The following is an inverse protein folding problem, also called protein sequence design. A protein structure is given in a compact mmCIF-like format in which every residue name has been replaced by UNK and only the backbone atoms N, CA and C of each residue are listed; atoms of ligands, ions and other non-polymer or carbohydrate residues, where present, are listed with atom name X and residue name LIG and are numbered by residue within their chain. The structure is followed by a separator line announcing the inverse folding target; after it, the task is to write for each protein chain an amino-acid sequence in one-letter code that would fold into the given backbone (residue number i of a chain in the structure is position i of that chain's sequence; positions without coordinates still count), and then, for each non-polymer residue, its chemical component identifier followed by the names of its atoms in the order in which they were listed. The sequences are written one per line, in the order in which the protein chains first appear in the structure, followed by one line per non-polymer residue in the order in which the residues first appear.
data_IF_068744635950
#
_entry.id   IF_068744635950
#
_cell.length_a   1.000
_cell.length_b   1.000
_cell.length_c   1.000
_cell.angle_alpha   90.00
_cell.angle_beta   90.00
_cell.angle_gamma   90.00
#
_symmetry.space_group_name_H-M   'P 1'
#
loop_
_entity.id
_entity.type
_entity.pdbx_description
1 polymer ?
#
# COMPACT_ATOMS: atom_id res chain seq x y z
N UNK A 1 -16.13 -4.02 -12.15
CA UNK A 1 -14.86 -3.36 -11.43
C UNK A 1 -13.86 -3.19 -12.01
N UNK A 2 -12.60 -3.32 -11.43
CA UNK A 2 -11.17 -2.63 -11.73
C UNK A 2 -10.78 -3.29 -13.49
N UNK A 3 -10.92 -4.58 -13.56
CA UNK A 3 -10.36 -5.49 -14.70
C UNK A 3 -11.58 -5.32 -15.54
N UNK A 4 -12.33 -4.68 -15.61
CA UNK A 4 -13.46 -4.28 -16.78
C UNK A 4 -12.85 -2.89 -16.91
N UNK A 5 -12.45 -1.88 -16.62
CA UNK A 5 -11.86 -0.57 -16.58
C UNK A 5 -10.67 -0.63 -17.76
N UNK A 6 -10.04 -1.88 -17.23
CA UNK A 6 -8.54 -2.07 -17.94
C UNK A 6 -9.05 -2.73 -19.02
N UNK A 7 -9.79 -3.37 -19.53
CA UNK A 7 -10.26 -3.61 -20.71
C UNK A 7 -11.41 -2.59 -21.59
N UNK A 8 -11.93 -1.97 -21.20
CA UNK A 8 -12.44 -0.63 -21.70
C UNK A 8 -10.73 0.62 -21.77
N UNK A 9 -9.99 -0.07 -21.53
CA UNK A 9 -9.11 0.98 -21.86
C UNK A 9 -8.59 2.78 -21.26
N UNK A 10 -9.55 2.38 -19.98
CA UNK A 10 -10.13 4.07 -19.23
C UNK A 10 -8.60 4.27 -18.29
N UNK A 11 -7.79 3.48 -17.92
CA UNK A 11 -6.31 3.72 -17.34
C UNK A 11 -5.79 4.19 -18.88
N UNK A 12 -5.10 3.20 -19.94
CA UNK A 12 -4.63 3.56 -20.79
C UNK A 12 -4.74 4.60 -21.27
N UNK A 13 -5.95 5.36 -21.35
CA UNK A 13 -6.46 6.86 -21.43
C UNK A 13 -5.95 7.88 -21.16
N UNK A 14 -5.77 7.57 -19.32
CA UNK A 14 -5.42 8.22 -18.54
C UNK A 14 -3.56 7.87 -18.63
N UNK A 15 -3.27 7.83 -19.36
CA UNK A 15 -1.53 7.30 -19.45
C UNK A 15 -1.30 6.63 -17.89
N UNK A 16 -2.27 5.95 -17.27
CA UNK A 16 -1.90 5.07 -16.18
C UNK A 16 -0.95 4.12 -16.56
N UNK A 17 0.51 3.65 -15.96
CA UNK A 17 1.22 2.70 -16.36
C UNK A 17 1.65 2.00 -14.53
N UNK A 18 0.53 1.65 -13.52
CA UNK A 18 0.36 1.08 -12.78
C UNK A 18 -0.67 1.52 -11.99
N UNK A 19 -1.45 0.39 -11.60
CA UNK A 19 -1.88 0.01 -10.30
C UNK A 19 -2.26 -0.50 -9.08
N UNK A 20 -2.11 0.27 -8.29
CA UNK A 20 -2.17 0.35 -6.94
C UNK A 20 -3.31 -0.29 -6.02
N UNK A 21 -3.49 -1.57 -5.82
CA UNK A 21 -4.82 -1.42 -4.49
C UNK A 21 -4.56 -1.56 -2.99
N UNK A 22 -5.47 -1.16 -2.58
CA UNK A 22 -5.43 -1.52 -1.08
C UNK A 22 -5.35 -2.95 -0.71
N UNK A 23 -4.91 -3.65 0.65
CA UNK A 23 -4.67 -5.07 0.92
C UNK A 23 -5.51 -5.78 0.34
N UNK A 24 -5.42 -6.79 0.00
CA UNK A 24 -6.59 -7.63 -0.51
C UNK A 24 -6.86 -9.32 0.21
N UNK A 25 -6.04 -9.41 1.38
CA UNK A 25 -5.82 -10.43 1.99
C UNK A 25 -7.33 -9.99 2.91
N UNK A 26 -7.48 -11.64 3.90
CA UNK A 26 -8.82 -11.45 4.38
C UNK A 26 -8.93 -11.00 5.84
N UNK A 27 -9.69 -9.81 5.74
CA UNK A 27 -10.07 -9.00 6.45
C UNK A 27 -11.11 -9.69 7.91
N UNK A 28 -10.69 -8.93 9.28
CA UNK A 28 -11.95 -9.18 10.21
C UNK A 28 -13.33 -8.62 9.56
N UNK A 29 -14.35 -9.57 9.47
CA UNK A 29 -15.49 -9.44 9.08
C UNK A 29 -16.42 -8.56 10.62
N UNK A 30 -16.01 -9.00 11.95
CA UNK A 30 -16.95 -7.76 12.74
C UNK A 30 -16.57 -6.53 12.94
N UNK A 31 -17.48 -5.37 13.04
CA UNK A 31 -17.41 -4.30 13.34
C UNK A 31 -16.59 -3.71 15.04
N UNK A 32 -15.98 -2.80 15.03
CA UNK A 32 -15.64 -2.11 16.09
C UNK A 32 -15.52 -0.70 15.62
N UNK A 33 -15.57 0.08 17.22
CA UNK A 33 -15.75 1.41 17.34
C UNK A 33 -14.35 1.89 17.60
N UNK A 34 -13.83 2.70 16.32
CA UNK A 34 -12.84 3.52 17.01
C UNK A 34 -12.77 5.30 17.61
N UNK A 35 -13.76 4.93 18.01
CA UNK A 35 -14.50 6.45 18.81
C UNK A 35 -15.11 7.79 17.84
N UNK A 36 -15.32 6.97 16.39
CA UNK A 36 -16.34 7.80 15.51
C UNK A 36 -17.35 7.01 14.94
N UNK A 37 -17.73 5.68 15.71
CA UNK A 37 -18.71 4.86 15.42
C UNK A 37 -18.02 3.89 14.41
N UNK A 38 -19.12 3.01 14.46
CA UNK A 38 -18.83 1.78 13.99
C UNK A 38 -18.33 1.37 12.48
N UNK A 39 -16.87 0.99 12.40
CA UNK A 39 -16.39 0.63 11.30
C UNK A 39 -16.24 -0.94 10.96
N UNK A 40 -15.67 -1.25 9.91
CA UNK A 40 -15.63 -2.60 9.20
C UNK A 40 -14.04 -2.43 8.40
N UNK A 41 -13.66 -3.54 8.08
CA UNK A 41 -11.78 -4.16 7.76
C UNK A 41 -12.68 -3.72 5.85
N UNK A 42 -13.65 -3.23 5.64
CA UNK A 42 -13.64 -2.79 3.56
C UNK A 42 -12.17 -2.27 3.32
N UNK A 43 -11.76 -1.24 3.81
CA UNK A 43 -10.43 -0.81 3.73
C UNK A 43 -8.89 -1.28 3.03
N UNK A 44 -9.25 -2.41 3.86
CA UNK A 44 -8.12 -3.88 3.37
C UNK A 44 -6.77 -3.96 4.91
N UNK A 45 -6.93 -2.95 5.47
CA UNK A 45 -6.04 -2.85 6.62
C UNK A 45 -6.31 -3.03 7.87
N UNK A 46 -7.39 -4.34 8.32
CA UNK A 46 -7.38 -4.82 8.99
C UNK A 46 -7.18 -6.59 8.92
N UNK A 47 -6.18 -7.14 8.69
CA UNK A 47 -5.77 -8.39 8.42
C UNK A 47 -6.25 -9.40 8.94
N UNK A 48 -6.81 -10.48 8.67
CA UNK A 48 -7.49 -11.82 9.62
C UNK A 48 -6.47 -12.60 9.21
N UNK A 49 -6.18 -13.01 8.01
CA UNK A 49 -5.54 -14.07 7.64
C UNK A 49 -4.72 -13.68 5.74
N UNK A 50 -3.54 -13.67 6.42
CA UNK A 50 -2.60 -13.34 4.52
C UNK A 50 -2.51 -13.85 4.00
N UNK A 51 -3.10 -15.30 3.97
CA UNK A 51 -3.20 -16.56 3.20
C UNK A 51 -4.48 -16.73 2.39
N UNK A 52 -5.15 -15.47 2.42
CA UNK A 52 -6.21 -16.08 1.34
C UNK A 52 -7.33 -14.59 1.00
N UNK A 53 -7.14 -14.47 -0.38
CA UNK A 53 -8.07 -13.35 -0.53
C UNK A 53 -9.44 -13.01 0.09
N UNK A 54 -10.17 -11.77 0.75
CA UNK A 54 -11.11 -11.83 0.94
C UNK A 54 -12.22 -11.74 -0.23
N UNK A 55 -13.24 -12.58 0.44
CA UNK A 55 -14.04 -12.97 -0.08
C UNK A 55 -14.91 -11.99 -0.86
N UNK A 56 -15.31 -11.02 -0.15
CA UNK A 56 -15.74 -9.14 -0.85
C UNK A 56 -14.57 -8.49 -1.73
N UNK A 57 -13.59 -9.42 -1.71
CA UNK A 57 -12.82 -8.26 -2.75
C UNK A 57 -12.52 -9.18 -4.39
N UNK A 58 -13.29 -10.70 -4.50
CA UNK A 58 -13.09 -11.17 -5.59
C UNK A 58 -12.30 -13.37 -5.22
N UNK A 59 -11.70 -13.69 -6.20
CA UNK A 59 -11.13 -14.80 -5.94
C UNK A 59 -9.91 -14.67 -6.58
N UNK A 60 -8.88 -15.60 -5.95
CA UNK A 60 -7.44 -15.84 -6.79
C UNK A 60 -7.72 -15.78 -8.09
N UNK A 61 -8.78 -16.71 -8.94
CA UNK A 61 -9.08 -16.38 -10.21
C UNK A 61 -9.44 -14.93 -10.90
N UNK A 62 -10.32 -14.12 -10.19
CA UNK A 62 -10.45 -12.68 -10.64
C UNK A 62 -8.78 -11.46 -10.73
N UNK A 63 -8.40 -12.03 -9.30
CA UNK A 63 -6.67 -11.41 -9.17
C UNK A 63 -5.78 -12.27 -10.64
N UNK A 64 -5.84 -13.22 -11.20
CA UNK A 64 -5.08 -13.51 -11.71
C UNK A 64 -5.31 -12.55 -13.00
N UNK A 65 -6.79 -12.97 -13.49
CA UNK A 65 -6.84 -12.30 -14.45
C UNK A 65 -6.78 -10.59 -14.64
N UNK A 66 -7.32 -10.23 -13.99
CA UNK A 66 -6.94 -8.58 -13.86
C UNK A 66 -5.23 -8.55 -14.07
N UNK A 67 -4.52 -9.08 -13.33
CA UNK A 67 -3.02 -9.15 -13.51
C UNK A 67 -3.15 -9.15 -14.89
N UNK A 68 -3.33 -11.04 -15.44
CA UNK A 68 -2.86 -10.58 -16.76
C UNK A 68 -3.40 -10.01 -17.94
N UNK A 69 -4.79 -9.18 -17.93
CA UNK A 69 -4.96 -8.14 -18.77
C UNK A 69 -4.32 -6.56 -17.96
N UNK A 70 -3.68 -6.24 -16.87
CA UNK A 70 -3.04 -5.63 -17.04
C UNK A 70 -1.74 -5.61 -17.40
N UNK A 71 -1.40 -6.52 -17.30
CA UNK A 71 0.38 -7.14 -18.36
C UNK A 71 -0.14 -6.63 -19.77
N UNK A 72 -1.04 -7.53 -20.61
CA UNK A 72 -0.97 -7.05 -21.78
C UNK A 72 -1.53 -5.56 -22.38
N UNK A 73 -2.21 -5.01 -21.49
CA UNK A 73 -1.98 -3.26 -21.56
C UNK A 73 -0.86 -2.26 -20.93
N UNK A 74 0.27 -2.97 -20.87
CA UNK A 74 1.41 -2.35 -20.20
C UNK A 74 1.38 -1.42 -18.65
N UNK A 75 0.16 -2.29 -18.19
CA UNK A 75 0.20 -1.65 -16.25
C UNK A 75 0.84 -2.65 -15.90
N UNK A 76 1.67 -2.19 -14.74
CA UNK A 76 2.15 -3.22 -13.80
C UNK A 76 0.65 -2.94 -12.45
N UNK A 77 0.60 -4.04 -11.55
CA UNK A 77 -0.10 -4.38 -10.77
C UNK A 77 0.82 -4.36 -9.11
N UNK A 78 0.21 -3.19 -8.36
CA UNK A 78 0.99 -2.94 -6.92
C UNK A 78 0.14 -3.76 -6.03
N UNK A 79 0.55 -4.56 -4.75
CA UNK A 79 -0.53 -5.06 -4.14
C UNK A 79 -0.04 -3.98 -2.46
N UNK A 80 -0.90 -3.55 -1.61
CA UNK A 80 -0.23 -3.37 -0.24
C UNK A 80 0.47 -4.41 0.76
N UNK A 81 1.31 -3.95 1.44
CA UNK A 81 2.18 -5.04 2.22
C UNK A 81 1.43 -4.79 3.85
N UNK A 82 1.18 -5.13 4.63
CA UNK A 82 0.71 -5.15 6.08
C UNK A 82 1.53 -5.51 6.76
N UNK A 83 2.43 -5.49 7.20
CA UNK A 83 3.15 -6.19 8.31
C UNK A 83 3.26 -5.91 9.83
N UNK A 84 3.23 -4.71 10.00
CA UNK A 84 3.06 -4.17 11.49
C UNK A 84 1.78 -4.38 12.48
N UNK A 85 0.43 -4.74 11.73
CA UNK A 85 -0.65 -5.06 12.63
C UNK A 85 -1.36 -5.98 12.30
N UNK A 86 -1.77 -6.57 13.23
CA UNK A 86 -3.56 -7.45 12.62
C UNK A 86 -4.38 -6.38 12.72
N UNK A 87 -6.34 -6.97 12.43
CA UNK A 87 -6.74 -6.12 12.25
C UNK A 87 -7.34 -6.45 13.71
N UNK A 88 -8.27 -5.49 14.29
CA UNK A 88 -8.90 -5.18 15.36
C UNK A 88 -9.50 -6.86 16.57
N UNK A 89 -9.26 -6.39 17.64
CA UNK A 89 -9.79 -7.54 18.49
C UNK A 89 -11.38 -7.34 18.31
N UNK A 90 -12.53 -8.29 18.14
CA UNK A 90 -13.55 -8.36 17.90
C UNK A 90 -14.38 -9.59 18.48
N UNK A 91 -15.69 -9.52 19.49
CA UNK A 91 -15.93 -10.95 19.33
C UNK A 91 -15.95 -12.21 18.55
N UNK A 92 -15.62 -12.15 17.52
CA UNK A 92 -15.63 -12.91 16.36
C UNK A 92 -14.10 -13.23 15.80
N UNK A 93 -13.21 -12.17 16.38
CA UNK A 93 -11.37 -12.03 15.82
C UNK A 93 -10.91 -12.01 17.13
N UNK A 94 -10.45 -12.66 18.12
CA UNK A 94 -9.94 -13.20 19.14
C UNK A 94 -8.45 -12.36 18.62
N UNK A 95 -8.17 -11.75 19.66
CA UNK A 95 -6.18 -11.38 20.08
C UNK A 95 -5.64 -12.52 19.60
N UNK A 96 -4.42 -12.39 18.84
CA UNK A 96 -3.09 -13.50 18.81
C UNK A 96 -2.66 -13.21 20.06
N UNK A 97 -1.89 -15.00 19.94
CA UNK A 97 -0.93 -15.04 21.21
C UNK A 97 0.09 -13.80 21.41
N UNK A 98 0.29 -13.93 22.80
CA UNK A 98 1.06 -12.16 23.29
C UNK A 98 2.69 -12.69 22.42
N UNK A 99 3.25 -13.90 22.20
CA UNK A 99 4.47 -13.94 21.65
C UNK A 99 4.55 -13.74 19.82
N UNK A 100 3.41 -12.94 19.60
CA UNK A 100 3.22 -12.68 17.85
C UNK A 100 3.07 -11.21 18.29
N UNK A 101 2.11 -10.54 19.40
CA UNK A 101 1.47 -9.36 18.89
C UNK A 101 1.95 -8.58 20.73
N UNK A 102 1.78 -7.19 20.70
CA UNK A 102 1.70 -6.43 21.60
C UNK A 102 0.58 -5.63 21.68
N UNK A 103 -0.20 -5.37 22.50
CA UNK A 103 -2.06 -4.66 22.86
C UNK A 103 -1.40 -3.17 23.67
N UNK A 104 0.24 -3.06 23.66
CA UNK A 104 0.17 -1.45 24.72
C UNK A 104 1.85 -1.72 24.42
N UNK A 105 2.50 -0.39 24.92
CA UNK A 105 1.71 0.40 25.21
C UNK A 105 1.46 1.06 23.67
N UNK A 106 0.80 1.99 23.50
CA UNK A 106 0.03 3.20 22.44
C UNK A 106 0.90 3.91 22.31
N UNK A 107 1.41 4.36 20.66
CA UNK A 107 3.10 4.94 20.19
C UNK A 107 2.65 6.67 20.96
N UNK A 108 3.97 6.96 21.34
CA UNK A 108 3.96 8.35 21.72
C UNK A 108 4.53 9.29 20.85
N UNK A 109 5.41 8.59 19.42
CA UNK A 109 6.26 9.12 18.70
C UNK A 109 7.79 10.27 18.92
N UNK A 110 7.32 10.30 20.09
CA UNK A 110 8.57 11.30 20.64
C UNK A 110 9.91 10.38 20.58
N UNK A 111 9.85 9.40 20.24
CA UNK A 111 11.68 8.68 19.67
C UNK A 111 11.66 7.74 19.06
N UNK A 112 12.53 6.97 18.71
CA UNK A 112 12.48 5.85 17.70
C UNK A 112 11.86 4.86 18.30
N UNK A 113 12.17 4.27 19.41
CA UNK A 113 12.00 3.03 19.82
C UNK A 113 10.49 2.95 20.43
N UNK A 114 9.93 4.17 20.93
CA UNK A 114 8.61 4.76 21.23
C UNK A 114 7.47 4.84 19.57
N UNK A 115 8.00 4.79 18.93
CA UNK A 115 7.25 4.89 17.25
C UNK A 115 7.13 3.30 16.84
N UNK A 116 8.10 2.19 17.51
CA UNK A 116 8.50 1.17 16.46
C UNK A 116 7.72 -0.05 17.61
N UNK A 117 7.41 -0.03 19.48
CA UNK A 117 7.23 -0.85 19.83
C UNK A 117 5.98 -0.54 20.86
N UNK A 118 5.23 -0.16 19.65
CA UNK A 118 4.00 0.53 20.29
C UNK A 118 2.48 0.35 19.85
N UNK A 119 1.49 0.16 19.87
CA UNK A 119 0.13 -0.15 18.82
C UNK A 119 0.00 1.72 18.62
N UNK A 120 -0.49 1.53 17.22
CA UNK A 120 -0.37 2.62 16.48
C UNK A 120 -1.83 3.58 16.83
N UNK A 121 -2.86 2.48 17.17
CA UNK A 121 -3.77 3.09 18.06
C UNK A 121 -4.64 1.99 19.00
N UNK A 122 -5.66 2.35 19.46
CA UNK A 122 -6.33 0.94 20.48
C UNK A 122 -6.69 0.60 19.77
N UNK A 123 -6.87 -1.30 20.34
CA UNK A 123 -7.12 -2.19 19.53
C UNK A 123 -6.71 -2.44 18.03
N UNK A 124 -5.49 -1.81 17.94
CA UNK A 124 -4.92 -2.43 16.80
C UNK A 124 -3.53 -3.30 17.04
N UNK A 125 -3.72 -4.53 17.07
CA UNK A 125 -2.44 -5.45 17.97
C UNK A 125 -1.16 -5.03 17.19
N UNK A 126 -0.22 -4.76 17.45
CA UNK A 126 1.17 -4.88 16.81
C UNK A 126 2.03 -5.82 16.86
N UNK A 127 2.36 -6.03 15.52
CA UNK A 127 3.34 -7.68 15.81
C UNK A 127 4.93 -7.56 15.65
N UNK A 128 5.00 -8.18 16.65
CA UNK A 128 6.59 -8.11 17.36
C UNK A 128 7.24 -8.71 16.31
N UNK A 129 7.59 -7.82 15.26
CA UNK A 129 8.62 -7.77 14.17
C UNK A 129 9.85 -7.37 14.27
N UNK A 130 10.52 -7.31 15.48
CA UNK A 130 11.63 -7.19 15.95
C UNK A 130 12.21 -8.27 16.81
N UNK A 131 11.22 -9.76 16.77
CA UNK A 131 11.19 -10.90 18.00
C UNK A 131 12.53 -11.99 16.63
N UNK A 132 13.05 -12.54 17.08
CA UNK A 132 13.53 -13.54 16.54
C UNK A 132 13.67 -15.13 17.36
N UNK A 133 12.41 -15.18 18.48
CA UNK A 133 11.56 -16.34 19.08
C UNK A 133 11.25 -16.98 18.38
N UNK A 134 11.12 -18.30 18.20
CA UNK A 134 9.66 -19.43 17.87
C UNK A 134 8.73 -19.18 18.39
N UNK A 135 7.66 -18.70 17.17
CA UNK A 135 6.24 -18.91 18.00
C UNK A 135 5.25 -20.26 17.21
N UNK A 136 4.65 -20.47 17.56
CA UNK A 136 3.70 -21.73 16.99
C UNK A 136 2.64 -20.38 16.14
N UNK A 137 1.57 -20.79 15.49
CA UNK A 137 1.27 -20.76 14.64
C UNK A 137 -0.33 -20.18 15.75
N UNK A 138 -1.14 -19.14 15.48
CA UNK A 138 -1.99 -18.46 16.36
C UNK A 138 -3.48 -19.95 15.95
N UNK A 139 -3.74 -20.09 16.99
CA UNK A 139 -4.39 -21.25 17.65
C UNK A 139 -5.99 -20.93 17.05
N UNK A 140 -6.17 -19.49 16.43
CA UNK A 140 -7.55 -18.99 15.45
C UNK A 140 -7.37 -19.42 14.08
N UNK A 141 -6.29 -19.24 13.84
CA UNK A 141 -5.83 -19.38 12.40
C UNK A 141 -5.65 -20.70 11.69
N UNK A 142 -4.90 -21.35 12.50
CA UNK A 142 -4.91 -23.22 12.48
C UNK A 142 -6.22 -24.02 12.29
N UNK A 143 -7.14 -23.14 13.32
CA UNK A 143 -8.86 -23.81 13.36
C UNK A 143 -9.46 -23.65 11.98
N UNK A 144 -9.14 -22.15 11.24
CA UNK A 144 -9.51 -22.22 10.56
C UNK A 144 -9.58 -22.65 9.21
N UNK A 145 -8.18 -22.56 9.12
CA UNK A 145 -7.23 -23.70 7.76
C UNK A 145 -7.71 -25.12 7.86
N UNK A 146 -7.81 -25.38 9.16
CA UNK A 146 -8.38 -27.04 9.47
C UNK A 146 -9.42 -26.96 8.92
N UNK A 147 -10.46 -26.53 9.12
CA UNK A 147 -12.07 -26.02 8.99
C UNK A 147 -12.15 -25.89 7.76
N UNK A 148 -11.61 -24.77 6.58
CA UNK A 148 -11.02 -24.98 4.95
C UNK A 148 -10.39 -25.83 4.52
N UNK A 149 -9.72 -27.07 4.97
CA UNK A 149 -9.28 -27.80 4.79
C UNK A 149 -8.05 -27.71 3.88
N UNK A 150 -7.04 -26.75 4.42
CA UNK A 150 -5.97 -26.18 3.73
C UNK A 150 -5.17 -26.36 4.76
N UNK A 151 -5.03 -26.79 6.06
CA UNK A 151 -4.17 -26.66 7.11
C UNK A 151 -3.34 -27.76 6.76
N UNK A 152 -2.96 -29.33 6.14
CA UNK A 152 -1.82 -29.29 5.44
C UNK A 152 -0.68 -29.55 4.74
N UNK A 153 -1.64 -28.14 3.31
CA UNK A 153 -0.91 -27.66 2.54
C UNK A 153 0.03 -26.36 2.84
N UNK A 154 -0.98 -25.92 3.99
CA UNK A 154 -0.15 -24.43 4.76
C UNK A 154 0.76 -24.78 5.26
N UNK A 155 0.93 -25.70 6.30
CA UNK A 155 2.18 -26.24 6.74
C UNK A 155 3.27 -26.79 6.37
N UNK A 156 3.00 -27.61 5.12
CA UNK A 156 4.04 -27.90 4.07
C UNK A 156 4.78 -27.01 3.40
N UNK A 157 4.07 -25.99 2.90
CA UNK A 157 4.71 -24.98 2.14
C UNK A 157 5.13 -23.84 3.49
N UNK A 158 5.03 -23.78 4.70
CA UNK A 158 5.96 -23.31 5.76
C UNK A 158 6.82 -24.11 5.89
N UNK A 159 6.79 -24.81 6.18
CA UNK A 159 8.03 -25.65 6.61
C UNK A 159 9.02 -26.15 5.33
N UNK A 160 8.55 -26.04 4.05
CA UNK A 160 9.37 -25.56 3.14
C UNK A 160 10.75 -24.44 2.86
N UNK A 161 8.91 -23.17 3.10
CA UNK A 161 9.98 -22.30 3.31
C UNK A 161 10.98 -22.11 4.36
N UNK A 162 10.80 -22.15 5.95
CA UNK A 162 11.83 -22.22 7.13
C UNK A 162 12.87 -23.06 6.82
N UNK A 163 12.70 -24.43 6.20
CA UNK A 163 13.72 -25.30 5.21
C UNK A 163 14.76 -24.14 4.32
N UNK A 164 14.10 -24.07 3.72
CA UNK A 164 15.20 -23.25 2.20
C UNK A 164 15.73 -21.77 2.95
N UNK A 165 15.26 -21.07 3.69
CA UNK A 165 15.64 -19.78 4.01
C UNK A 165 16.54 -20.22 5.55
N UNK A 166 16.21 -20.86 6.55
CA UNK A 166 17.09 -20.97 7.66
C UNK A 166 16.72 -19.74 8.66
N UNK A 167 15.45 -19.04 8.31
CA UNK A 167 15.10 -18.27 9.50
C UNK A 167 14.26 -19.28 10.45
N UNK A 168 14.07 -18.07 11.54
CA UNK A 168 13.66 -18.38 12.83
C UNK A 168 12.44 -18.68 12.27
N UNK A 169 11.29 -19.68 13.58
CA UNK A 169 9.80 -19.34 13.19
C UNK A 169 9.62 -18.36 13.47
N UNK A 170 9.63 -16.93 13.70
CA UNK A 170 9.50 -15.49 14.30
C UNK A 170 8.58 -15.15 13.29
N UNK A 171 7.43 -14.12 13.83
CA UNK A 171 6.24 -13.51 13.42
C UNK A 171 6.37 -13.10 12.28
N UNK A 172 7.36 -12.02 11.75
CA UNK A 172 7.94 -11.53 10.87
C UNK A 172 7.37 -11.98 9.53
N UNK A 173 8.93 -13.34 9.77
CA UNK A 173 8.99 -14.65 8.32
C UNK A 173 7.72 -14.89 7.70
N UNK A 174 6.76 -15.16 8.79
CA UNK A 174 5.41 -15.94 8.82
C UNK A 174 4.60 -15.11 7.47
N UNK A 175 4.80 -13.53 7.90
CA UNK A 175 3.91 -12.76 7.15
C UNK A 175 4.46 -12.35 5.82
N UNK A 176 6.33 -12.16 6.04
CA UNK A 176 6.42 -12.71 4.39
C UNK A 176 6.47 -13.23 3.76
N UNK A 177 6.52 -14.69 4.27
CA UNK A 177 6.12 -15.71 3.41
C UNK A 177 4.80 -15.85 2.90
N UNK A 178 3.90 -15.40 3.21
CA UNK A 178 2.35 -15.49 3.14
C UNK A 178 2.44 -14.16 1.97
N UNK A 179 2.94 -13.24 2.23
CA UNK A 179 3.12 -11.39 1.52
C UNK A 179 3.62 -12.63 -0.16
N UNK A 180 4.96 -12.99 0.04
CA UNK A 180 5.48 -13.15 -1.54
C UNK A 180 5.22 -14.53 -2.01
N UNK A 181 4.03 -15.17 -1.36
CA UNK A 181 3.31 -16.06 -2.12
C UNK A 181 2.59 -15.04 -3.54
N UNK A 182 2.29 -13.78 -3.22
CA UNK A 182 1.08 -13.49 -3.79
C UNK A 182 1.90 -12.95 -5.30
N UNK A 183 3.01 -13.18 -5.45
CA UNK A 183 4.16 -12.88 -6.05
C UNK A 183 4.32 -13.78 -6.72
N UNK A 184 4.98 -14.91 -6.24
CA UNK A 184 5.36 -16.44 -6.96
C UNK A 184 4.25 -16.96 -7.47
N UNK A 185 2.82 -16.88 -6.92
CA UNK A 185 1.88 -17.61 -7.70
C UNK A 185 0.85 -16.30 -8.88
N UNK A 186 0.94 -15.07 -8.99
CA UNK A 186 0.07 -13.80 -9.67
C UNK A 186 1.07 -13.15 -10.28
N UNK A 187 2.47 -12.90 -9.58
CA UNK A 187 3.71 -12.06 -10.43
C UNK A 187 3.33 -10.71 -10.50
N UNK A 188 2.74 -10.33 -9.56
CA UNK A 188 2.79 -8.53 -8.80
C UNK A 188 3.94 -8.14 -8.90
N UNK A 189 3.97 -6.69 -9.53
CA UNK A 189 5.08 -6.27 -9.98
C UNK A 189 5.72 -5.55 -8.61
N UNK A 190 4.70 -5.09 -7.98
CA UNK A 190 5.44 -4.77 -6.76
C UNK A 190 4.81 -4.27 -4.98
N UNK A 191 5.06 -3.71 -4.65
CA UNK A 191 4.43 -3.54 -3.17
C UNK A 191 3.95 -2.38 -2.49
N UNK A 192 3.66 -1.47 -2.22
CA UNK A 192 3.12 -0.16 -1.50
C UNK A 192 3.32 -0.79 -0.21
N UNK A 193 4.22 -0.41 0.55
CA UNK A 193 4.25 -0.95 1.98
C UNK A 193 3.67 0.19 3.48
N UNK A 194 2.34 -0.66 3.94
CA UNK A 194 2.14 0.20 5.27
C UNK A 194 3.18 0.62 6.11
N UNK A 195 2.79 1.63 6.90
CA UNK A 195 3.46 2.07 8.39
C UNK A 195 4.84 1.82 8.11
N UNK A 196 5.58 1.82 7.18
CA UNK A 196 7.31 1.38 6.96
C UNK A 196 7.86 2.22 8.30
N UNK A 197 7.24 3.37 9.35
CA UNK A 197 8.27 3.89 10.00
C UNK A 197 8.02 3.39 11.48
N UNK A 198 6.51 2.68 11.78
CA UNK A 198 6.37 1.53 12.81
C UNK A 198 7.14 -0.14 12.90
N UNK A 199 7.78 0.13 11.98
CA UNK A 199 8.47 -1.28 12.08
C UNK A 199 10.10 -1.12 11.96
N UNK A 200 10.80 -1.60 11.98
CA UNK A 200 12.64 -1.88 12.42
C UNK A 200 13.06 -1.69 10.81
N UNK A 201 14.05 -1.04 10.69
CA UNK A 201 14.58 -0.82 9.25
C UNK A 201 14.99 -2.34 8.82
N UNK A 202 15.35 -3.16 9.24
CA UNK A 202 16.36 -4.41 8.87
C UNK A 202 15.21 -5.03 8.46
N UNK A 203 13.81 -5.32 8.94
CA UNK A 203 12.76 -5.93 8.46
C UNK A 203 12.66 -5.62 7.28
N UNK A 204 12.47 -4.47 7.01
CA UNK A 204 12.32 -3.79 5.24
C UNK A 204 13.02 -4.87 4.51
N UNK A 205 14.97 -4.46 4.94
CA UNK A 205 15.75 -5.68 4.00
C UNK A 205 15.38 -6.93 4.17
N UNK A 206 15.06 -7.19 5.11
CA UNK A 206 14.49 -8.87 5.02
C UNK A 206 13.48 -8.98 4.18
N UNK A 207 12.74 -7.87 4.08
CA UNK A 207 11.37 -8.40 3.34
C UNK A 207 11.48 -8.00 1.63
N UNK A 208 12.57 -6.99 1.48
CA UNK A 208 13.17 -6.60 0.32
C UNK A 208 14.03 -8.01 -0.51
N UNK A 209 14.59 -8.63 0.26
CA UNK A 209 15.75 -10.00 0.05
C UNK A 209 14.56 -10.98 -0.38
N UNK A 210 13.29 -11.20 0.49
CA UNK A 210 12.11 -12.11 0.25
C UNK A 210 11.47 -11.56 -0.89
N UNK A 211 11.32 -10.24 -0.95
CA UNK A 211 10.42 -10.39 -2.85
C UNK A 211 11.20 -10.40 -3.50
N UNK A 212 12.49 -9.86 -4.05
CA UNK A 212 13.15 -9.96 -5.32
C UNK A 212 13.56 -11.86 -5.58
N UNK A 213 13.89 -12.56 -3.89
CA UNK A 213 13.82 -13.81 -4.72
C UNK A 213 12.48 -14.40 -5.53
N UNK A 214 11.59 -13.96 -4.65
CA UNK A 214 9.95 -14.72 -5.06
C UNK A 214 9.89 -14.45 -6.44
N UNK A 215 10.02 -12.67 -6.82
CA UNK A 215 9.42 -12.30 -8.18
C UNK A 215 10.70 -12.98 -9.33
N UNK A 216 12.11 -13.18 -8.96
CA UNK A 216 13.07 -13.84 -9.80
C UNK A 216 12.20 -15.30 -10.08
N UNK A 217 11.82 -15.85 -8.81
CA UNK A 217 11.28 -17.24 -9.47
C UNK A 217 9.97 -17.42 -10.27
N UNK A 218 9.27 -16.12 -9.96
CA UNK A 218 7.97 -16.18 -10.84
C UNK A 218 8.53 -16.15 -12.38
N UNK A 219 9.53 -14.55 -12.77
CA UNK A 219 10.11 -14.93 -13.73
C UNK A 219 10.99 -16.05 -14.45
N UNK A 220 11.41 -16.34 -13.69
CA UNK A 220 11.95 -18.04 -13.93
C UNK A 220 11.08 -19.08 -14.85
N UNK A 221 10.11 -18.97 -13.91
CA UNK A 221 8.64 -19.80 -13.90
C UNK A 221 7.33 -19.71 -15.09
N UNK A 222 7.65 -18.47 -15.08
CA UNK A 222 6.84 -17.82 -16.15
C UNK A 222 7.43 -16.70 -17.12
N UNK A 223 8.17 -17.29 -18.11
CA UNK A 223 9.14 -16.61 -18.94
C UNK A 223 7.75 -16.06 -19.96
N UNK A 224 8.10 -14.75 -20.67
CA UNK A 224 7.22 -14.20 -21.34
C UNK A 224 5.51 -13.99 -20.74
N UNK A 225 5.58 -13.74 -19.46
CA UNK A 225 4.26 -13.04 -18.79
C UNK A 225 4.81 -12.31 -18.14
N UNK A 226 5.85 -11.66 -17.51
CA UNK A 226 6.26 -10.79 -16.97
C UNK A 226 6.76 -9.28 -18.23
N UNK A 227 6.35 -7.96 -18.09
CA UNK A 227 6.49 -6.96 -18.71
C UNK A 227 7.72 -6.71 -19.28
N UNK A 228 9.08 -6.83 -18.54
CA UNK A 228 10.04 -6.65 -18.16
C UNK A 228 11.32 -7.35 -17.10
N UNK A 229 12.38 -6.73 -17.49
CA UNK A 229 13.14 -7.52 -16.84
C UNK A 229 13.45 -6.21 -15.05
N UNK A 230 12.65 -5.66 -14.90
CA UNK A 230 13.04 -4.50 -13.88
C UNK A 230 12.89 -5.69 -12.68
N UNK A 231 13.18 -5.13 -11.11
CA UNK A 231 12.84 -5.60 -10.26
C UNK A 231 11.92 -5.58 -9.53
N UNK A 232 11.31 -6.52 -8.26
CA UNK A 232 9.87 -5.98 -7.71
C UNK A 232 10.43 -4.90 -7.35
N UNK A 233 9.39 -4.09 -7.33
CA UNK A 233 9.31 -2.30 -6.89
C UNK A 233 8.66 -2.16 -5.45
N UNK A 234 9.10 -1.64 -4.85
CA UNK A 234 8.97 -1.08 -3.37
C UNK A 234 9.09 0.03 -3.19
N UNK A 235 7.74 0.92 -2.75
CA UNK A 235 7.02 1.95 -2.41
C UNK A 235 6.67 2.13 -0.73
N UNK A 236 7.16 2.87 0.26
CA UNK A 236 7.01 3.08 1.46
C UNK A 236 6.15 3.86 1.90
N UNK A 237 5.25 4.00 3.07
CA UNK A 237 4.64 5.08 3.49
C UNK A 237 5.32 5.30 4.92
N UNK A 238 5.87 6.14 4.46
CA UNK A 238 6.73 6.91 5.78
C UNK A 238 6.12 7.69 6.27
N UNK A 239 5.11 7.94 7.19
CA UNK A 239 4.09 9.14 7.21
C UNK A 239 4.72 10.32 7.73
N UNK A 240 4.26 11.56 7.42
CA UNK A 240 5.16 12.81 7.07
C UNK A 240 6.15 12.96 6.05
N UNK A 241 6.94 11.70 5.65
CA UNK A 241 7.95 12.29 4.37
C UNK A 241 7.78 13.21 3.86
N UNK A 242 8.66 13.87 3.28
CA UNK A 242 8.68 14.89 2.58
C UNK A 242 9.72 15.00 1.58
N UNK A 243 9.97 15.10 0.48
CA UNK A 243 10.84 15.25 -0.49
C UNK A 243 11.84 16.60 0.13
N UNK A 244 11.69 17.17 0.85
CA UNK A 244 12.96 17.87 1.56
C UNK A 244 13.83 17.77 2.83
N UNK A 245 13.30 16.28 3.45
CA UNK A 245 14.05 15.22 3.88
C UNK A 245 15.07 14.73 3.67
N UNK A 246 15.19 14.90 1.74
CA UNK A 246 16.30 14.02 1.26
C UNK A 246 16.23 11.83 1.76
N UNK A 247 17.14 11.44 1.82
CA UNK A 247 17.29 10.46 2.23
C UNK A 247 16.84 10.07 3.46
N UNK A 248 17.19 10.87 4.58
CA UNK A 248 16.86 10.81 5.81
C UNK A 248 16.01 11.34 6.42
N UNK A 249 15.07 10.68 7.48
CA UNK A 249 13.95 10.55 7.91
C UNK A 249 14.32 10.58 9.42
N UNK A 250 14.22 11.27 10.34
CA UNK A 250 14.79 12.09 11.64
C UNK A 250 13.56 11.43 12.58
N UNK A 251 13.50 11.02 13.75
CA UNK A 251 12.97 10.39 14.93
C UNK A 251 13.29 11.57 16.13
N UNK A 252 14.62 12.43 16.28
CA UNK A 252 14.59 13.23 16.81
C UNK A 252 15.92 12.15 17.68
N UNK A 253 16.42 11.03 17.96
CA UNK A 253 17.19 10.40 18.55
C UNK A 253 17.94 9.23 17.42
N UNK A 254 16.97 9.09 16.20
CA UNK A 254 17.79 8.47 15.30
C UNK A 254 17.29 8.54 14.00
N UNK A 255 18.03 8.61 13.08
CA UNK A 255 17.62 8.74 11.64
C UNK A 255 18.26 7.82 10.91
N UNK A 256 17.09 7.43 10.23
CA UNK A 256 16.97 6.34 9.51
C UNK A 256 16.44 6.54 7.64
N UNK A 257 17.79 5.98 6.71
CA UNK A 257 17.55 5.95 5.32
C UNK A 257 17.15 4.69 5.07
N UNK A 258 15.57 5.13 4.53
CA UNK A 258 14.78 3.85 3.91
C UNK A 258 15.21 3.29 2.78
N UNK A 259 15.20 4.45 2.16
CA UNK A 259 15.65 4.36 0.64
C UNK A 259 17.13 2.91 0.31
N UNK A 260 18.43 3.05 1.27
CA UNK A 260 19.01 2.27 1.25
C UNK A 260 18.86 0.92 1.76
N UNK A 261 17.70 0.46 2.64
CA UNK A 261 17.30 -0.62 3.47
C UNK A 261 16.29 -1.13 2.28
N UNK A 262 15.68 -0.30 1.68
CA UNK A 262 14.60 -1.33 0.53
C UNK A 262 14.04 -0.51 -0.23
N UNK A 263 13.76 0.40 -0.32
CA UNK A 263 12.85 1.37 -1.18
C UNK A 263 13.00 2.00 -2.24
N UNK A 264 13.01 1.72 -3.21
CA UNK A 264 12.70 2.49 -4.68
C UNK A 264 12.00 3.89 -4.46
N UNK A 265 10.96 4.28 -4.07
CA UNK A 265 10.15 5.39 -3.64
C UNK A 265 9.69 5.26 -1.82
N UNK A 266 9.37 6.16 -1.95
CA UNK A 266 8.92 6.59 -0.70
C UNK A 266 7.68 7.59 -1.02
N UNK A 267 6.24 7.58 -0.31
CA UNK A 267 5.07 8.60 -0.34
C UNK A 267 5.70 9.85 -0.02
N UNK A 268 5.06 11.23 -0.31
CA UNK A 268 5.66 12.30 -0.33
C UNK A 268 4.72 13.16 -0.09
N UNK A 269 4.96 12.97 1.44
CA UNK A 269 3.49 14.11 2.28
C UNK A 269 3.77 15.70 1.96
N UNK A 270 4.69 16.20 1.73
CA UNK A 270 5.24 17.37 1.23
C UNK A 270 4.25 18.04 0.19
N UNK A 271 4.20 17.53 -1.09
CA UNK A 271 3.68 18.13 -1.99
C UNK A 271 2.40 18.89 -2.23
N UNK A 272 1.35 18.31 -1.48
CA UNK A 272 -0.06 19.15 -1.08
C UNK A 272 0.29 20.45 -0.49
N UNK A 273 1.03 20.60 0.04
CA UNK A 273 1.92 21.90 0.80
C UNK A 273 2.42 22.59 0.15
N UNK A 274 3.50 22.17 -0.43
CA UNK A 274 4.06 22.77 -1.25
C UNK A 274 3.11 23.64 -2.52
N UNK A 275 2.25 22.46 -2.81
CA UNK A 275 1.26 23.09 -4.26
C UNK A 275 0.53 24.41 -3.22
N UNK A 276 0.11 24.68 -2.54
CA UNK A 276 -0.49 25.73 -1.77
C UNK A 276 0.48 26.91 -1.32
N UNK A 277 1.53 26.54 -1.22
CA UNK A 277 2.67 27.63 -0.50
C UNK A 277 3.30 28.19 -1.81
N UNK A 278 3.68 27.81 -2.78
CA UNK A 278 4.69 27.97 -3.50
C UNK A 278 4.35 28.19 -4.99
N UNK A 279 4.61 28.83 -5.99
CA UNK A 279 4.44 29.02 -7.44
C UNK A 279 4.48 27.38 -7.97
N UNK A 280 3.53 27.26 -9.12
CA UNK A 280 3.78 25.75 -9.41
C UNK A 280 5.18 25.71 -10.35
N UNK A 281 5.77 26.23 -11.15
CA UNK A 281 7.08 26.63 -11.39
C UNK A 281 8.32 26.01 -10.50
N UNK A 282 8.21 26.67 -9.30
CA UNK A 282 8.86 26.72 -8.52
C UNK A 282 8.37 25.51 -7.77
N UNK A 283 7.66 24.70 -7.25
CA UNK A 283 7.72 23.26 -7.46
C UNK A 283 8.37 22.30 -7.98
N UNK A 284 7.73 22.57 -9.37
CA UNK A 284 8.49 22.10 -10.23
C UNK A 284 10.29 22.11 -10.49
N UNK A 285 10.76 23.28 -10.46
CA UNK A 285 12.26 23.26 -10.25
C UNK A 285 12.47 22.71 -8.75
N UNK A 286 12.11 22.96 -7.26
CA UNK A 286 12.44 22.53 -6.66
C UNK A 286 12.62 21.02 -6.72
N UNK A 287 11.68 20.03 -7.12
CA UNK A 287 11.44 18.67 -7.18
C UNK A 287 12.66 18.28 -8.39
N UNK A 288 12.58 18.70 -9.44
CA UNK A 288 13.72 19.19 -10.27
C UNK A 288 15.26 18.61 -9.72
N UNK A 289 15.61 19.61 -9.32
CA UNK A 289 16.65 19.96 -8.04
C UNK A 289 16.97 19.01 -7.29
N UNK A 290 16.02 18.39 -6.38
CA UNK A 290 15.89 17.50 -4.86
C UNK A 290 16.48 16.02 -5.71
N UNK A 291 16.02 15.58 -6.82
CA UNK A 291 15.75 14.68 -7.45
C UNK A 291 17.28 14.46 -8.65
N UNK A 292 17.64 15.26 -9.02
CA UNK A 292 19.24 14.98 -9.61
C UNK A 292 20.03 15.37 -8.68
N UNK A 293 19.85 15.74 -7.41
CA UNK A 293 21.02 15.84 -6.41
C UNK A 293 20.85 14.63 -5.16
N UNK A 294 20.26 15.03 -4.12
CA UNK A 294 19.79 14.45 -2.88
C UNK A 294 19.47 13.11 -3.09
N UNK A 295 18.29 13.06 -4.26
CA UNK A 295 17.68 11.79 -4.17
C UNK A 295 18.04 11.14 -5.91
N UNK A 296 19.16 11.35 -5.83
CA UNK A 296 19.35 10.80 -7.55
C UNK A 296 19.82 9.33 -7.67
N UNK A 297 18.84 8.78 -7.99
CA UNK A 297 18.96 7.10 -8.44
C UNK A 297 17.51 6.74 -7.45
N UNK A 298 16.96 7.31 -6.78
CA UNK A 298 15.49 7.02 -5.96
C UNK A 298 14.64 8.19 -6.39
N UNK A 299 13.69 7.42 -6.19
CA UNK A 299 12.07 7.85 -6.38
C UNK A 299 11.18 8.34 -4.83
N UNK A 300 10.45 9.42 -5.50
CA UNK A 300 9.20 9.68 -4.94
C UNK A 300 8.08 9.45 -4.93
N UNK A 301 7.13 9.18 -4.35
CA UNK A 301 5.21 8.83 -4.97
C UNK A 301 4.84 9.80 -4.50
N UNK A 302 4.46 11.36 -5.20
CA UNK A 302 3.61 12.51 -5.11
C UNK A 302 2.03 11.95 -5.15
N UNK A 303 1.40 12.62 -4.21
CA UNK A 303 -0.17 12.53 -4.53
C UNK A 303 -0.98 14.06 -3.75
N UNK A 304 -1.67 13.83 -4.27
CA UNK A 304 -2.72 15.35 -3.70
C UNK A 304 -4.19 15.24 -3.09
N UNK A 305 -4.53 13.91 -3.14
CA UNK A 305 -5.39 12.65 -2.82
C UNK A 305 -5.00 11.49 -2.03
N UNK A 306 -5.56 11.21 -0.77
CA UNK A 306 -5.31 9.96 -0.90
C UNK A 306 -6.40 9.04 0.47
N UNK A 307 -6.42 7.82 0.48
CA UNK A 307 -7.43 7.31 1.43
C UNK A 307 -7.42 7.45 2.28
N UNK A 308 -6.18 8.17 3.11
CA UNK A 308 -6.06 7.98 4.89
C UNK A 308 -5.42 9.58 5.04
N UNK A 309 -5.57 10.20 4.25
CA UNK A 309 -5.16 11.67 4.59
C UNK A 309 -6.21 12.72 4.12
N UNK A 310 -6.96 13.05 5.59
CA UNK A 310 -7.47 14.19 5.79
C UNK A 310 -7.71 15.66 4.97
N UNK A 311 -6.53 16.25 4.64
CA UNK A 311 -6.21 17.31 4.01
C UNK A 311 -5.77 17.14 2.88
N UNK A 312 -6.51 16.46 1.38
CA UNK A 312 -6.43 16.79 0.00
C UNK A 312 -6.14 18.40 -0.06
N UNK A 313 -5.29 18.05 -0.77
CA UNK A 313 -5.29 19.49 -1.85
C UNK A 313 -6.78 20.48 -2.57
N UNK A 314 -7.28 19.19 -3.12
CA UNK A 314 -8.72 20.11 -3.32
C UNK A 314 -9.44 19.35 -2.61
N UNK A 315 -9.92 19.50 -1.68
CA UNK A 315 -11.14 18.57 -1.00
C UNK A 315 -12.51 19.12 -1.81
N UNK A 316 -12.86 20.22 -2.09
CA UNK A 316 -14.01 20.59 -2.53
C UNK A 316 -14.13 20.35 -3.84
N UNK A 317 -13.48 20.20 -4.55
CA UNK A 317 -13.14 19.70 -6.54
C UNK A 317 -13.19 20.78 -7.11
N UNK A 318 -13.21 21.88 -6.23
CA UNK A 318 -12.48 23.02 -7.57
C UNK A 318 -11.48 24.06 -8.04
N UNK A 319 -10.91 23.01 -8.05
CA UNK A 319 -9.61 23.25 -8.55
C UNK A 319 -9.02 21.93 -9.26
N UNK A 320 -9.99 21.60 -10.13
CA UNK A 320 -9.51 19.84 -10.69
C UNK A 320 -8.20 19.79 -11.77
N UNK A 321 -8.17 20.89 -12.19
CA UNK A 321 -7.36 21.72 -13.34
C UNK A 321 -5.82 21.65 -12.74
N UNK A 322 -5.78 22.59 -12.17
CA UNK A 322 -4.85 22.60 -11.06
C UNK A 322 -3.80 21.63 -10.69
N UNK A 323 -5.25 20.88 -9.66
CA UNK A 323 -4.70 19.68 -9.03
C UNK A 323 -3.87 18.91 -9.97
N UNK A 324 -4.54 18.46 -11.50
CA UNK A 324 -3.99 17.84 -12.27
C UNK A 324 -2.98 18.10 -13.09
N UNK A 325 -2.52 19.69 -13.38
CA UNK A 325 -1.36 20.14 -13.88
C UNK A 325 0.07 19.75 -12.58
N UNK A 326 0.05 20.28 -11.73
CA UNK A 326 0.96 20.16 -10.22
C UNK A 326 1.44 18.64 -10.50
N UNK A 327 0.24 17.47 -10.07
CA UNK A 327 0.45 16.75 -9.79
C UNK A 327 1.48 16.28 -10.55
N UNK A 328 1.01 15.66 -11.93
CA UNK A 328 1.38 15.27 -13.50
C UNK A 328 2.61 15.79 -14.06
N UNK A 329 2.98 17.28 -13.88
CA UNK A 329 3.69 17.99 -14.36
C UNK A 329 5.07 17.98 -13.63
N UNK A 330 4.67 17.77 -11.98
CA UNK A 330 5.91 17.40 -10.55
C UNK A 330 6.81 16.16 -11.18
N UNK A 331 7.79 16.92 -11.32
CA UNK A 331 9.15 15.46 -11.28
C UNK A 331 8.79 14.61 -9.95
N UNK A 332 9.14 13.16 -10.19
CA UNK A 332 8.82 12.34 -9.71
C UNK A 332 7.94 11.33 -10.31
N UNK A 333 7.12 10.31 -9.06
CA UNK A 333 6.14 9.18 -9.68
C UNK A 333 4.92 9.97 -9.04
N UNK A 334 4.13 9.83 -9.73
CA UNK A 334 2.25 10.60 -9.47
C UNK A 334 1.57 9.55 -9.40
N UNK A 335 0.86 9.28 -7.79
CA UNK A 335 -0.35 9.06 -7.17
C UNK A 335 -1.45 9.25 -7.81
N UNK A 336 -2.76 8.90 -8.60
CA UNK A 336 -3.75 9.64 -8.95
C UNK A 336 -4.54 8.88 -8.19
N UNK A 337 -5.27 9.10 -7.11
CA UNK A 337 -6.31 8.31 -6.07
C UNK A 337 -7.90 8.23 -7.06
N UNK A 338 -8.11 7.56 -7.14
CA UNK A 338 -9.60 7.31 -7.91
C UNK A 338 -10.69 8.07 -7.58
N UNK A 339 -10.55 8.81 -8.92
CA UNK A 339 -11.51 9.80 -8.99
C UNK A 339 -11.47 11.35 -8.73
N UNK A 340 -9.95 11.49 -8.81
CA UNK A 340 -9.28 12.51 -8.75
C UNK A 340 -9.81 13.29 -10.36
N UNK A 341 -9.13 12.13 -11.08
CA UNK A 341 -9.92 12.65 -12.74
C UNK A 341 -11.00 12.90 -13.30
N UNK A 342 -12.37 12.55 -12.18
CA UNK A 342 -13.66 13.53 -12.69
C UNK A 342 -14.25 13.78 -11.51
N UNK A 343 -12.90 14.92 -10.61
CA UNK A 343 -13.90 15.30 -9.72
C UNK A 343 -14.66 14.68 -8.77
N UNK A 344 -14.55 13.80 -8.28
CA UNK A 344 -15.63 12.75 -7.73
C UNK A 344 -15.14 13.30 -6.14
N UNK A 345 -16.65 13.76 -5.76
CA UNK A 345 -16.67 14.04 -3.98
C UNK A 345 -16.30 13.43 -3.29
N UNK A 346 -15.57 14.09 -2.28
CA UNK A 346 -14.84 13.62 -1.15
C UNK A 346 -15.74 13.70 0.34
N UNK A 347 -16.33 14.04 -0.14
CA UNK A 347 -17.85 14.12 1.40
C UNK A 347 -18.86 13.42 1.41
N UNK A 348 -18.59 12.27 2.42
CA UNK A 348 -19.82 11.39 2.37
C UNK A 348 -21.06 11.41 3.78
N UNK A 349 -22.02 12.11 3.86
CA UNK A 349 -22.56 12.14 4.45
C UNK A 349 -22.91 11.33 5.53
N UNK A 350 -22.83 11.59 6.91
CA UNK A 350 -22.68 10.40 7.87
C UNK A 350 -21.67 10.07 8.29
N UNK A 351 -20.51 10.20 7.22
CA UNK A 351 -19.33 9.44 7.85
C UNK A 351 -17.96 10.79 8.77
N UNK A 352 -17.11 9.63 9.21
CA UNK A 352 -16.04 10.69 9.51
C UNK A 352 -14.78 10.16 9.60
N UNK A 353 -13.49 11.31 9.55
CA UNK A 353 -12.38 10.63 9.37
C UNK A 353 -12.19 10.30 8.03
N UNK A 354 -11.42 8.99 7.75
CA UNK A 354 -11.13 9.24 6.43
C UNK A 354 -11.67 8.32 5.45
N UNK A 355 -13.14 7.65 6.14
CA UNK A 355 -14.32 7.27 5.60
C UNK A 355 -14.75 8.19 4.52
N UNK A 356 -15.05 9.46 4.74
CA UNK A 356 -15.26 10.24 3.99
C UNK A 356 -14.55 10.62 2.50
N UNK A 357 -13.15 10.07 2.84
CA UNK A 357 -12.40 9.88 1.14
C UNK A 357 -12.43 8.42 0.34
N UNK A 358 -13.29 7.81 0.99
CA UNK A 358 -13.67 6.31 0.36
C UNK A 358 -15.11 6.30 -0.38
N UNK A 359 -15.82 7.37 -0.85
CA UNK A 359 -16.95 7.26 -1.45
C UNK A 359 -16.45 6.32 -3.02
N UNK A 360 -17.85 5.77 -3.24
CA UNK A 360 -17.94 4.99 -4.62
C UNK A 360 -17.20 5.80 -5.48
N UNK A 361 -17.02 5.26 -6.84
CA UNK A 361 -16.51 6.22 -8.08
C UNK A 361 -17.55 6.73 -8.67
N UNK A 362 -17.40 7.36 -8.90
CA UNK A 362 -18.74 8.75 -9.47
C UNK A 362 -18.79 8.47 -11.15
N UNK A 363 -18.76 6.65 -11.65
CA UNK A 363 -19.28 6.66 -13.33
C UNK A 363 -20.25 7.11 -13.93
N UNK A 364 -20.93 7.85 -13.85
CA UNK A 364 -22.35 8.03 -14.10
C UNK A 364 -22.18 9.39 -13.95
N UNK A 365 -21.19 10.17 -13.34
CA UNK A 365 -20.58 11.84 -13.59
C UNK A 365 -20.31 12.41 -15.05
N UNK A 366 -19.20 11.02 -15.49
CA UNK A 366 -18.30 10.86 -16.37
C UNK A 366 -19.14 11.14 -17.76
N UNK A 367 -20.22 10.73 -17.70
CA UNK A 367 -21.33 11.31 -19.33
C UNK A 367 -21.24 13.11 -18.95
N UNK A 368 -21.30 13.75 -17.96
CA UNK A 368 -21.40 15.25 -18.10
C UNK A 368 -20.67 15.56 -18.76
N UNK A 369 -20.64 16.57 -19.20
CA UNK A 369 -20.10 17.99 -20.37
C UNK A 369 -18.57 18.37 -19.12
N UNK A 370 -19.48 18.86 -18.49
CA UNK A 370 -18.18 19.47 -17.07
C UNK A 370 -17.34 18.22 -16.84
N UNK A 371 -17.85 17.22 -16.10
CA UNK A 371 -16.65 16.12 -15.76
C UNK A 371 -15.65 15.90 -16.64
N UNK A 372 -16.42 15.59 -18.23
CA UNK A 372 -15.68 15.18 -19.13
C UNK A 372 -14.52 15.96 -19.61
N UNK A 373 -15.17 17.39 -19.24
CA UNK A 373 -13.41 18.24 -19.88
C UNK A 373 -12.40 18.26 -18.60
N UNK A 374 -12.76 17.70 -17.53
CA UNK A 374 -12.04 17.52 -15.98
C UNK A 374 -11.27 16.05 -16.84
N UNK A 375 -12.09 15.13 -17.57
CA UNK A 375 -11.30 13.76 -17.77
C UNK A 375 -10.45 14.31 -18.59
N UNK A 376 -10.58 14.65 -19.75
CA UNK A 376 -9.69 15.29 -20.78
C UNK A 376 -8.67 15.66 -20.39
N UNK A 377 -8.73 16.72 -19.65
CA UNK A 377 -7.46 17.27 -18.91
C UNK A 377 -6.61 16.65 -18.33
N UNK A 378 -7.21 15.48 -17.93
CA UNK A 378 -6.35 14.19 -16.91
C UNK A 378 -5.56 13.59 -17.57
N UNK A 379 -6.43 13.17 -19.10
CA UNK A 379 -5.87 12.35 -20.08
C UNK A 379 -4.61 13.47 -20.70
N UNK A 380 -4.68 14.03 -21.04
CA UNK A 380 -4.09 15.06 -22.22
C UNK A 380 -2.42 14.59 -21.14
N UNK A 381 -2.90 15.21 -20.09
CA UNK A 381 -1.74 15.27 -19.11
C UNK A 381 -1.00 13.88 -18.73
N UNK A 382 -1.83 13.43 -18.59
CA UNK A 382 -1.02 11.68 -18.64
C UNK A 382 -0.23 11.23 -19.61
N UNK A 383 -1.50 11.36 -20.38
CA UNK A 383 -0.34 11.21 -21.83
C UNK A 383 0.71 11.53 -22.39
N UNK A 384 1.21 13.06 -22.03
CA UNK A 384 2.10 14.01 -21.90
C UNK A 384 2.95 13.58 -20.94
N UNK A 385 2.56 12.61 -20.36
CA UNK A 385 3.83 12.23 -18.67
C UNK A 385 4.33 10.62 -19.29
N UNK A 386 3.11 9.83 -19.75
CA UNK A 386 3.51 8.45 -20.37
C UNK A 386 4.46 8.18 -21.33
#
# INVERSE_FOLDING_TARGET
GITQKIKEGYFTKLGINAIWMTPIVEQIHDGTDEGTGLSYGFHGYWAKDWTKIDPNFGTKEDLKELIEIAHKKGIRVLLDAVINHTGPVTEKDPVWPADWVRTEPQCTYDNFKNTIHCTLVENLPDIKTESNENVTLPPQLVSKWKAEGRYDQEINELDAFFERTGHPRAPRFYIMKWLTDYITEFGIDGYRVDTVKHTEEFVWQEFKVACDYAFNQYKKNNTGKVLDDNDFYLVGEVYNYGISHGKAFDFGDKTVNYFDKAFNSLINFEIKWNAKQIKEKDVFHKYDSLLRSNLKGYGILNYMTSHDDGHPFDKERKMPYQTATILLLTPGTSQVYYGDESARDLTIEGTVGDATLRSFMNWDDIQNKETQKILNHWQKLGQFRA
#
